data_IF_556911199641
#
_entry.id   IF_556911199641
#
_cell.length_a   1.000
_cell.length_b   1.000
_cell.length_c   1.000
_cell.angle_alpha   90.00
_cell.angle_beta   90.00
_cell.angle_gamma   90.00
#
_symmetry.space_group_name_H-M   'P 1'
#
loop_
_entity.id
_entity.type
_entity.pdbx_description
1 polymer ?
#
# COMPACT_ATOMS: atom_id res chain seq x y z
N UNK A 1 -3.43 12.10 -22.58
CA UNK A 1 -2.57 10.77 -22.40
C UNK A 1 -2.84 10.30 -21.55
N UNK A 2 -3.38 8.62 -21.55
CA UNK A 2 -4.35 7.89 -20.31
C UNK A 2 -2.68 7.01 -19.74
N UNK A 3 -2.95 6.71 -18.57
CA UNK A 3 -2.28 5.69 -17.96
C UNK A 3 -2.77 5.16 -16.58
N UNK A 4 -4.25 4.18 -17.48
CA UNK A 4 -5.33 3.37 -16.85
C UNK A 4 -4.17 2.31 -16.21
N UNK A 5 -3.78 1.97 -15.24
CA UNK A 5 -3.20 0.90 -14.23
C UNK A 5 -4.57 -0.46 -14.48
N UNK A 6 -4.30 -1.49 -15.49
CA UNK A 6 -4.70 -2.53 -15.31
C UNK A 6 -4.69 -3.54 -14.46
N UNK A 7 -5.52 -4.18 -13.60
CA UNK A 7 -4.89 -4.92 -12.56
C UNK A 7 -5.20 -6.12 -13.02
N UNK A 8 -4.27 -6.85 -13.55
CA UNK A 8 -4.10 -8.14 -13.82
C UNK A 8 -3.63 -8.75 -12.59
N UNK A 9 -3.85 -9.88 -11.96
CA UNK A 9 -3.40 -10.85 -11.43
C UNK A 9 -2.17 -11.75 -11.90
N UNK A 10 -1.01 -11.35 -11.70
CA UNK A 10 0.09 -11.92 -12.18
C UNK A 10 1.38 -11.79 -11.15
N UNK A 11 1.76 -12.30 -9.91
CA UNK A 11 3.19 -12.87 -9.42
C UNK A 11 3.67 -12.39 -10.12
N UNK A 12 4.47 -11.42 -10.93
CA UNK A 12 5.53 -10.97 -11.31
C UNK A 12 5.78 -9.26 -12.00
N UNK A 13 6.71 -8.86 -10.27
CA UNK A 13 6.93 -7.67 -10.98
C UNK A 13 7.72 -7.60 -11.97
N UNK A 14 7.67 -6.97 -12.93
CA UNK A 14 8.31 -6.83 -14.24
C UNK A 14 8.65 -5.04 -13.94
N UNK A 15 10.08 -5.65 -14.63
CA UNK A 15 10.22 -3.29 -14.32
C UNK A 15 9.70 -3.01 -16.22
N UNK A 16 9.02 -2.03 -15.80
CA UNK A 16 8.06 -0.98 -16.81
C UNK A 16 9.39 0.37 -17.10
N UNK A 17 10.65 -0.11 -17.63
CA UNK A 17 11.62 1.40 -17.57
C UNK A 17 12.37 0.87 -18.68
N UNK A 18 12.23 1.77 -20.03
CA UNK A 18 12.97 1.42 -21.18
C UNK A 18 14.69 1.87 -20.73
N UNK A 19 15.54 1.52 -21.26
CA UNK A 19 16.97 1.70 -21.07
C UNK A 19 17.34 2.84 -21.49
N UNK A 20 17.52 4.20 -20.37
CA UNK A 20 18.34 5.05 -21.04
C UNK A 20 19.39 5.54 -19.48
N UNK A 21 20.60 5.59 -19.60
CA UNK A 21 21.29 6.13 -19.12
C UNK A 21 21.73 6.90 -17.53
N UNK A 22 20.92 5.85 -16.39
CA UNK A 22 21.26 5.94 -15.01
C UNK A 22 21.51 4.81 -14.35
N UNK A 23 22.64 4.15 -14.70
CA UNK A 23 22.57 2.62 -13.96
C UNK A 23 22.50 2.45 -12.41
N UNK A 24 22.71 3.81 -11.57
CA UNK A 24 22.27 3.97 -10.00
C UNK A 24 20.56 4.16 -10.28
N UNK A 25 19.03 3.83 -11.23
CA UNK A 25 18.40 4.08 -10.90
C UNK A 25 17.89 3.18 -11.02
N UNK A 26 18.41 1.88 -11.60
CA UNK A 26 18.15 0.68 -11.91
C UNK A 26 18.52 -0.75 -10.59
N UNK A 27 19.72 -0.29 -10.19
CA UNK A 27 20.14 -0.78 -8.79
C UNK A 27 18.90 -0.40 -7.39
N UNK A 28 18.72 1.34 -7.48
CA UNK A 28 18.02 1.45 -6.51
C UNK A 28 16.40 0.87 -6.48
N UNK A 29 16.26 0.26 -7.80
CA UNK A 29 14.96 -0.25 -8.15
C UNK A 29 14.77 -1.85 -7.66
N UNK A 30 15.98 -2.18 -7.75
CA UNK A 30 15.91 -3.85 -7.01
C UNK A 30 15.58 -3.78 -5.66
N UNK A 31 16.47 -2.78 -4.82
CA UNK A 31 16.42 -2.74 -3.26
C UNK A 31 14.89 -2.02 -2.86
N UNK A 32 14.15 -2.02 -4.07
CA UNK A 32 13.05 -0.59 -3.45
C UNK A 32 11.89 -2.15 -4.07
N UNK A 33 12.09 -2.96 -5.11
CA UNK A 33 11.00 -3.93 -5.25
C UNK A 33 11.67 -5.23 -4.18
N UNK A 34 12.45 -5.27 -3.32
CA UNK A 34 12.23 -6.39 -2.29
C UNK A 34 12.12 -5.19 -1.51
N UNK A 35 11.50 -4.14 -0.73
CA UNK A 35 10.30 -3.23 0.31
C UNK A 35 9.27 -3.63 -0.40
N UNK A 36 8.71 -3.69 -1.52
CA UNK A 36 7.24 -3.59 -1.90
C UNK A 36 7.47 -5.69 -1.71
N UNK A 37 8.13 -6.33 -2.27
CA UNK A 37 7.89 -8.22 -1.55
C UNK A 37 7.90 -8.43 -0.11
N UNK A 38 8.14 -7.38 0.91
CA UNK A 38 8.29 -7.43 1.95
C UNK A 38 7.52 -6.27 2.86
N UNK A 39 5.83 -6.01 2.83
CA UNK A 39 5.20 -5.65 3.52
C UNK A 39 5.83 -5.31 4.81
N UNK A 40 6.06 -6.19 5.70
CA UNK A 40 6.28 -6.56 7.20
C UNK A 40 7.61 -5.78 6.77
N UNK A 41 8.73 -5.08 6.15
CA UNK A 41 9.51 -4.37 6.44
C UNK A 41 9.62 -3.28 6.55
N UNK A 42 10.03 -2.58 7.04
CA UNK A 42 10.02 -0.34 6.78
C UNK A 42 10.83 -0.22 6.32
N UNK A 43 11.74 -0.56 6.32
CA UNK A 43 12.89 -0.27 5.63
C UNK A 43 13.70 -1.27 5.06
N UNK A 44 14.79 -0.89 4.01
CA UNK A 44 15.87 -1.72 3.88
C UNK A 44 16.87 -1.26 3.56
N UNK A 45 18.46 -1.90 3.90
CA UNK A 45 19.86 -1.80 3.31
C UNK A 45 20.32 -2.29 2.11
N UNK A 46 20.35 -2.31 1.25
CA UNK A 46 21.33 -2.68 -0.07
C UNK A 46 22.54 -2.31 -0.59
N UNK A 47 24.11 -2.99 -0.90
CA UNK A 47 24.65 -2.97 -0.73
C UNK A 47 24.89 -2.87 -2.64
N UNK A 48 26.10 -1.91 -3.26
CA UNK A 48 26.36 -2.19 -4.27
C UNK A 48 27.85 -2.30 -4.83
N UNK A 49 28.12 -2.67 -5.01
CA UNK A 49 29.80 -3.42 -5.44
C UNK A 49 29.77 -3.13 -6.27
N UNK A 50 31.08 -1.98 -6.58
CA UNK A 50 31.67 -1.94 -8.36
C UNK A 50 33.04 -2.20 -8.44
N UNK A 51 33.26 -2.20 -9.65
CA UNK A 51 35.00 -2.71 -10.22
C UNK A 51 35.73 -1.33 -8.72
N UNK A 52 37.02 -2.00 -8.93
CA UNK A 52 38.25 -1.79 -7.86
C UNK A 52 38.16 -1.07 -6.77
N UNK A 53 37.30 -2.50 -5.79
CA UNK A 53 36.84 -2.30 -4.55
C UNK A 53 36.10 -1.11 -3.70
N UNK A 54 35.17 -0.31 -4.52
CA UNK A 54 34.47 0.54 -4.20
C UNK A 54 33.34 0.08 -4.21
N UNK A 55 32.37 0.66 -3.01
CA UNK A 55 30.68 0.12 -2.98
C UNK A 55 30.42 1.39 -2.28
N UNK A 56 28.91 1.32 -2.52
CA UNK A 56 27.85 2.06 -1.66
C UNK A 56 26.68 1.38 -1.26
N UNK A 57 26.63 2.05 0.20
CA UNK A 57 25.33 1.33 0.53
C UNK A 57 23.85 2.16 0.55
N UNK A 58 23.08 1.34 0.31
CA UNK A 58 21.66 2.14 -0.36
C UNK A 58 20.67 1.98 1.16
N UNK A 59 20.06 3.02 1.46
CA UNK A 59 18.74 2.24 2.65
C UNK A 59 17.59 3.01 2.09
N UNK A 60 16.42 2.67 2.00
CA UNK A 60 15.26 2.53 1.54
C UNK A 60 14.30 2.21 2.30
N UNK A 61 13.32 3.60 2.58
CA UNK A 61 12.47 4.02 3.01
C UNK A 61 11.00 4.34 2.38
N UNK A 62 9.47 4.64 2.99
CA UNK A 62 8.84 5.02 2.33
C UNK A 62 9.10 6.86 2.28
N UNK A 63 9.92 7.18 2.83
CA UNK A 63 10.40 8.45 2.33
C UNK A 63 11.21 8.54 1.16
N UNK A 64 12.09 7.99 1.40
CA UNK A 64 13.39 7.93 0.33
C UNK A 64 13.83 7.03 -0.04
N UNK A 65 15.19 6.75 -1.09
CA UNK A 65 16.26 6.38 -1.35
C UNK A 65 17.09 6.96 -1.35
N UNK A 66 17.89 6.71 0.43
CA UNK A 66 19.33 6.92 0.66
C UNK A 66 20.71 6.49 -0.06
N UNK A 67 21.29 6.79 -0.41
CA UNK A 67 22.58 6.27 -0.99
C UNK A 67 24.23 7.41 -0.13
N UNK A 68 25.24 5.92 0.46
CA UNK A 68 26.44 6.74 1.10
C UNK A 68 26.95 7.40 -0.13
N UNK A 69 27.96 8.08 0.27
CA UNK A 69 29.13 8.55 -0.46
C UNK A 69 29.83 7.02 -0.93
N UNK A 70 30.61 7.41 -2.30
CA UNK A 70 31.30 5.92 -2.42
C UNK A 70 32.49 5.62 -1.74
N UNK A 71 32.74 4.30 -0.99
CA UNK A 71 33.78 4.39 -0.22
C UNK A 71 35.05 3.02 -0.94
N UNK A 72 35.88 3.21 -0.75
CA UNK A 72 37.11 1.55 -0.69
C UNK A 72 36.73 1.06 0.22
N UNK A 73 37.08 -0.25 0.30
CA UNK A 73 36.75 -1.06 0.86
C UNK A 73 38.11 -1.44 1.55
N UNK A 74 39.55 -0.90 1.31
CA UNK A 74 40.12 -0.52 1.90
C UNK A 74 40.43 0.17 3.48
N UNK A 75 39.76 1.23 2.94
CA UNK A 75 39.32 2.55 4.22
C UNK A 75 38.89 1.77 5.41
N UNK A 76 40.19 1.60 6.69
CA UNK A 76 39.05 0.93 7.65
C UNK A 76 37.91 1.31 8.14
N UNK A 77 37.31 2.70 8.15
CA UNK A 77 36.68 3.35 8.59
C UNK A 77 35.50 3.28 7.80
N UNK A 78 35.42 2.88 6.59
CA UNK A 78 34.38 1.95 5.53
C UNK A 78 34.17 0.73 6.16
N UNK A 79 35.03 -0.14 6.57
CA UNK A 79 34.66 -1.32 6.55
C UNK A 79 33.28 -1.61 7.95
N UNK A 80 32.93 -0.98 8.55
CA UNK A 80 31.83 -0.90 9.12
C UNK A 80 30.55 -1.11 8.34
N UNK A 81 30.35 -0.26 7.21
CA UNK A 81 29.33 0.11 6.19
C UNK A 81 28.57 -1.63 5.49
N UNK A 82 29.35 -2.40 5.33
CA UNK A 82 29.07 -3.90 4.95
C UNK A 82 28.86 -4.97 6.37
N UNK A 83 29.73 -4.50 7.54
CA UNK A 83 28.76 -5.06 8.48
C UNK A 83 27.51 -5.04 9.00
N UNK A 84 27.52 -2.99 9.09
CA UNK A 84 26.11 -2.80 9.24
C UNK A 84 25.05 -3.42 8.11
N UNK A 85 25.68 -3.61 7.28
CA UNK A 85 24.26 -4.13 6.01
C UNK A 85 23.95 -5.53 6.60
N UNK A 86 24.73 -6.19 6.69
CA UNK A 86 24.48 -7.79 6.98
C UNK A 86 24.36 -8.07 8.56
N UNK A 87 24.79 -7.07 9.33
CA UNK A 87 23.62 -6.89 10.79
C UNK A 87 22.25 -6.79 10.52
N UNK A 88 22.28 -5.56 9.20
CA UNK A 88 20.74 -5.38 9.15
C UNK A 88 19.67 -6.59 8.26
N UNK A 89 20.03 -7.29 7.70
CA UNK A 89 20.00 -8.72 6.99
C UNK A 89 19.11 -9.66 8.17
N UNK A 90 19.96 -9.92 9.54
CA UNK A 90 19.42 -10.53 10.69
C UNK A 90 18.57 -10.05 11.70
N UNK A 91 18.70 -8.29 11.86
CA UNK A 91 17.90 -7.76 12.62
C UNK A 91 17.59 -6.63 11.59
N UNK A 92 16.34 -6.67 10.71
CA UNK A 92 15.47 -6.25 9.87
C UNK A 92 14.51 -5.12 11.10
N UNK A 93 13.92 -3.89 10.65
CA UNK A 93 13.37 -3.02 10.72
C UNK A 93 11.69 -3.72 10.58
N UNK A 94 11.43 -4.18 11.65
CA UNK A 94 9.86 -5.02 11.13
C UNK A 94 8.49 -4.11 11.57
N UNK A 95 7.30 -4.33 11.08
CA UNK A 95 6.22 -3.61 11.39
C UNK A 95 5.79 -5.36 12.11
N UNK A 96 6.19 -5.31 13.19
CA UNK A 96 5.67 -6.36 14.40
C UNK A 96 4.56 -7.27 14.34
N UNK A 97 3.42 -5.96 13.64
CA UNK A 97 1.74 -6.72 13.56
C UNK A 97 1.91 -7.24 12.44
N UNK A 98 3.05 -7.69 11.33
CA UNK A 98 3.02 -8.71 10.53
C UNK A 98 4.01 -9.83 10.59
N UNK A 99 3.37 -10.99 10.28
CA UNK A 99 4.22 -12.11 10.41
C UNK A 99 4.19 -12.59 8.51
N UNK A 100 5.25 -12.60 8.42
CA UNK A 100 5.45 -13.42 6.49
C UNK A 100 5.63 -15.20 7.23
N UNK A 101 3.97 -15.70 6.81
CA UNK A 101 4.44 -17.01 6.30
C UNK A 101 5.23 -17.82 5.26
N UNK A 102 6.33 -18.06 5.03
CA UNK A 102 6.29 -18.65 3.23
C UNK A 102 6.91 -20.43 3.66
N UNK A 103 6.14 -21.19 2.87
CA UNK A 103 6.02 -22.13 2.71
C UNK A 103 6.49 -22.46 0.94
N UNK A 104 7.00 -23.62 0.68
CA UNK A 104 7.70 -23.70 -0.56
C UNK A 104 7.31 -22.99 -1.69
N UNK A 105 6.08 -23.21 -1.63
CA UNK A 105 4.95 -23.00 -3.41
C UNK A 105 4.64 -21.46 -2.83
N UNK A 106 4.20 -20.88 -1.75
CA UNK A 106 3.32 -19.73 -1.43
C UNK A 106 4.05 -18.82 -0.45
N UNK A 107 4.24 -17.35 -0.67
CA UNK A 107 4.64 -16.30 0.91
C UNK A 107 2.81 -15.87 0.98
N UNK A 108 2.14 -16.20 2.20
CA UNK A 108 1.33 -15.84 2.79
C UNK A 108 1.19 -14.66 4.14
N UNK A 109 0.38 -13.65 4.56
CA UNK A 109 1.35 -12.78 5.69
C UNK A 109 0.06 -13.37 7.00
N UNK A 110 0.37 -13.02 8.03
CA UNK A 110 -0.64 -12.57 9.28
C UNK A 110 -0.82 -11.03 9.64
N UNK A 111 -1.77 -10.52 9.51
CA UNK A 111 -1.62 -9.18 10.32
C UNK A 111 -2.34 -9.52 11.59
N UNK A 112 -1.59 -8.38 13.17
CA UNK A 112 -2.86 -8.36 14.10
C UNK A 112 -2.77 -7.38 14.12
N UNK A 113 -3.85 -6.86 14.04
CA UNK A 113 -4.21 -5.40 14.87
C UNK A 113 -4.64 -4.84 16.39
N UNK A 114 -4.47 -3.75 16.47
CA UNK A 114 -3.98 -3.37 18.05
C UNK A 114 -5.13 -3.91 18.51
N UNK A 115 -6.62 -4.23 18.31
CA UNK A 115 -7.78 -4.74 19.21
C UNK A 115 -7.28 -6.25 19.61
N UNK A 116 -6.61 -6.59 18.66
CA UNK A 116 -6.40 -8.24 19.00
C UNK A 116 -6.83 -8.71 18.29
N UNK A 117 -7.23 -8.81 16.97
CA UNK A 117 -8.15 -8.76 15.87
C UNK A 117 -6.85 -9.43 14.69
N UNK A 118 -7.00 -11.03 14.38
CA UNK A 118 -5.96 -11.65 13.40
C UNK A 118 -6.55 -12.11 12.22
N UNK A 119 -5.97 -11.85 11.53
CA UNK A 119 -6.39 -11.96 9.87
C UNK A 119 -5.21 -12.83 9.30
N UNK A 120 -5.35 -14.01 9.30
CA UNK A 120 -4.38 -15.42 8.48
C UNK A 120 -4.53 -15.46 6.94
N UNK A 121 -3.34 -15.86 6.10
CA UNK A 121 -3.55 -16.49 5.33
C UNK A 121 -3.59 -15.53 4.05
N UNK A 122 -3.30 -14.22 4.21
CA UNK A 122 -3.37 -12.98 3.51
C UNK A 122 -2.55 -13.28 2.45
N UNK A 123 -2.93 -12.58 1.24
CA UNK A 123 -2.06 -12.89 0.72
C UNK A 123 -1.75 -11.16 -0.53
N UNK A 124 -0.68 -10.91 -0.88
CA UNK A 124 -0.25 -9.38 -1.25
C UNK A 124 -0.82 -9.74 -2.55
N UNK A 125 -1.87 -9.07 -2.81
CA UNK A 125 -2.72 -8.51 -3.99
C UNK A 125 -2.09 -7.17 -5.05
N UNK A 126 -1.39 -6.05 -4.23
CA UNK A 126 -1.03 -4.95 -5.31
C UNK A 126 0.15 -4.53 -3.90
N UNK A 127 1.36 -3.76 -4.62
CA UNK A 127 1.87 -2.95 -3.49
C UNK A 127 2.55 -1.98 -4.58
N UNK A 128 1.99 -0.55 -4.07
CA UNK A 128 2.35 0.63 -5.20
C UNK A 128 4.11 1.25 -4.80
N UNK A 129 4.52 1.86 -5.30
CA UNK A 129 5.73 2.45 -5.68
C UNK A 129 6.44 2.98 -4.28
N UNK A 130 7.53 2.44 -3.77
CA UNK A 130 8.57 3.26 -3.57
C UNK A 130 9.67 4.22 -3.84
N UNK A 131 9.83 5.29 -3.33
CA UNK A 131 9.72 6.06 -1.78
C UNK A 131 8.00 6.52 -2.13
N UNK A 132 6.58 6.88 -1.39
CA UNK A 132 5.99 7.41 -1.45
C UNK A 132 4.58 7.01 0.01
N UNK A 133 3.73 6.74 -1.10
CA UNK A 133 2.49 6.28 -0.26
C UNK A 133 3.04 4.70 -0.03
N UNK A 134 3.54 3.67 -0.68
CA UNK A 134 3.44 2.29 -0.46
C UNK A 134 2.31 1.43 -0.23
N UNK A 135 1.10 1.96 -0.94
CA UNK A 135 0.26 1.40 -0.55
C UNK A 135 0.05 -0.29 -0.93
N UNK A 136 -0.16 -0.88 -0.25
CA UNK A 136 -0.19 -2.40 0.26
C UNK A 136 -1.69 -3.11 0.00
N UNK A 137 -1.82 -3.75 -0.36
CA UNK A 137 -3.71 -4.32 -0.27
C UNK A 137 -2.86 -5.77 -0.45
N UNK A 138 -3.90 -6.16 0.80
CA UNK A 138 -3.99 -8.04 0.88
C UNK A 138 -5.46 -8.32 0.47
N UNK A 139 -5.19 -9.29 0.38
CA UNK A 139 -6.91 -9.96 -0.19
C UNK A 139 -6.81 -11.58 1.21
N UNK A 140 -7.70 -11.58 1.49
CA UNK A 140 -8.19 -12.84 1.89
C UNK A 140 -8.85 -14.22 0.78
N UNK A 141 -8.20 -14.90 0.82
CA UNK A 141 -8.76 -16.16 -0.56
C UNK A 141 -9.92 -16.78 0.12
N UNK A 142 -10.06 -17.09 1.81
CA UNK A 142 -11.28 -17.58 1.84
C UNK A 142 -12.40 -17.01 2.29
N UNK A 143 -12.31 -15.60 2.23
CA UNK A 143 -13.20 -14.43 2.27
C UNK A 143 -12.92 -13.08 1.34
N UNK A 144 -13.81 -13.31 0.29
CA UNK A 144 -13.61 -12.48 -0.66
C UNK A 144 -14.22 -11.47 -0.37
N UNK A 145 -14.53 -10.78 0.29
CA UNK A 145 -15.34 -9.61 1.16
C UNK A 145 -14.35 -8.66 1.74
N UNK A 146 -12.75 -9.43 2.60
CA UNK A 146 -12.01 -8.94 3.27
C UNK A 146 -10.99 -8.21 2.42
N UNK A 147 -10.52 -6.89 2.47
CA UNK A 147 -9.67 -6.56 2.21
C UNK A 147 -8.93 -5.82 3.08
N UNK A 148 -7.22 -6.11 2.99
CA UNK A 148 -6.27 -5.29 4.44
C UNK A 148 -5.71 -4.15 3.12
N UNK A 149 -5.83 -2.93 3.77
CA UNK A 149 -5.60 -1.54 2.97
C UNK A 149 -4.33 -0.75 3.89
N UNK A 150 -2.94 -0.60 2.96
CA UNK A 150 -2.17 -0.02 3.98
C UNK A 150 -1.20 0.73 3.24
N UNK A 151 -0.79 2.20 3.76
CA UNK A 151 -0.30 3.18 3.20
C UNK A 151 0.45 4.38 3.81
N UNK A 152 2.07 4.47 3.95
CA UNK A 152 2.38 5.63 4.24
C UNK A 152 1.91 6.97 4.22
N UNK A 153 1.73 7.83 4.77
CA UNK A 153 0.74 9.18 4.71
C UNK A 153 1.75 10.15 5.09
N UNK A 154 1.75 10.92 4.76
CA UNK A 154 2.32 12.18 5.37
C UNK A 154 1.48 12.97 6.67
N UNK A 155 2.54 13.25 7.40
CA UNK A 155 1.89 14.37 8.76
C UNK A 155 1.02 15.21 8.30
N UNK A 156 1.04 16.08 7.49
CA UNK A 156 0.56 17.25 6.71
C UNK A 156 -0.30 17.08 6.32
N UNK A 157 -0.45 15.79 6.01
CA UNK A 157 -2.27 15.55 5.43
C UNK A 157 -3.71 15.84 6.43
N UNK A 158 -4.22 16.80 5.93
CA UNK A 158 -5.36 16.79 6.46
C UNK A 158 -6.32 15.86 6.82
N UNK A 159 -6.37 15.03 6.07
CA UNK A 159 -7.67 13.76 5.52
C UNK A 159 -7.52 12.50 5.78
N UNK A 160 -8.10 11.53 6.46
CA UNK A 160 -7.09 10.20 6.65
C UNK A 160 -8.51 9.54 5.55
N UNK A 161 -7.94 8.33 5.28
CA UNK A 161 -9.61 7.64 4.39
C UNK A 161 -10.05 7.08 5.36
N UNK A 162 -9.19 6.75 6.19
CA UNK A 162 -10.19 5.95 7.10
C UNK A 162 -11.31 7.08 8.53
N UNK A 163 -10.68 8.25 8.39
CA UNK A 163 -11.46 8.88 9.41
C UNK A 163 -13.12 9.61 7.95
N UNK A 164 -12.57 9.61 6.95
CA UNK A 164 -13.64 10.36 5.93
C UNK A 164 -14.65 8.94 5.83
N UNK A 165 -14.07 7.84 5.91
CA UNK A 165 -14.70 6.49 5.84
C UNK A 165 -15.49 6.34 7.05
N UNK A 166 -15.73 6.45 8.38
CA UNK A 166 -16.07 6.68 9.39
C UNK A 166 -17.10 7.95 9.43
N UNK A 167 -17.24 8.93 8.89
CA UNK A 167 -17.96 10.14 8.56
C UNK A 167 -19.27 9.57 7.48
N UNK A 168 -18.39 9.20 6.17
CA UNK A 168 -19.84 8.66 5.78
C UNK A 168 -21.04 7.20 6.42
N UNK A 169 -19.91 6.62 6.82
CA UNK A 169 -20.80 5.54 7.80
C UNK A 169 -20.91 5.73 8.74
N UNK A 170 -21.27 7.21 9.53
CA UNK A 170 -21.47 7.47 10.71
C UNK A 170 -23.03 6.75 11.26
N UNK A 171 -24.42 7.13 10.12
CA UNK A 171 -25.38 6.90 10.49
C UNK A 171 -26.16 5.40 9.87
N UNK A 172 -24.93 4.14 9.90
CA UNK A 172 -25.30 2.98 9.21
C UNK A 172 -24.23 3.19 7.67
N UNK A 173 -24.58 1.56 7.30
CA UNK A 173 -23.77 1.18 5.82
C UNK A 173 -24.58 2.72 4.79
N UNK A 174 -23.71 3.31 3.86
CA UNK A 174 -24.01 4.18 3.25
C UNK A 174 -23.69 3.65 1.43
N UNK A 175 -24.49 3.56 0.64
CA UNK A 175 -24.31 2.72 -0.62
C UNK A 175 -23.47 3.53 -1.31
N UNK A 176 -22.69 2.60 -2.10
CA UNK A 176 -21.48 3.65 -3.23
C UNK A 176 -20.28 3.39 -2.63
N UNK A 177 -20.03 3.55 -1.11
CA UNK A 177 -19.03 3.18 -0.66
C UNK A 177 -18.33 1.84 -0.32
N UNK A 178 -17.36 1.91 0.06
CA UNK A 178 -16.66 0.74 0.53
C UNK A 178 -16.91 0.55 2.26
N UNK A 179 -17.06 -0.50 2.54
CA UNK A 179 -17.35 -0.74 3.89
C UNK A 179 -16.37 -0.97 5.20
N UNK A 180 -16.25 0.11 5.65
CA UNK A 180 -14.93 0.42 6.99
C UNK A 180 -15.23 -0.60 8.04
N UNK A 181 -14.71 -1.62 8.49
CA UNK A 181 -14.73 -2.71 9.22
C UNK A 181 -13.53 -1.99 10.69
N UNK A 182 -12.36 -1.69 10.46
CA UNK A 182 -11.41 -1.27 11.05
C UNK A 182 -10.36 -0.18 10.48
N UNK A 183 -9.88 1.12 11.17
CA UNK A 183 -8.83 1.66 10.63
C UNK A 183 -8.43 2.53 11.88
N UNK A 184 -6.43 2.18 11.34
CA UNK A 184 -6.21 3.41 12.72
C UNK A 184 -4.46 3.41 11.90
N UNK A 185 -3.59 4.08 12.90
CA UNK A 185 -2.34 4.11 12.47
C UNK A 185 -1.51 2.65 13.00
N UNK A 186 -0.97 1.63 12.28
CA UNK A 186 -0.01 1.00 12.27
C UNK A 186 0.75 1.45 13.87
N UNK A 187 1.28 0.31 14.78
CA UNK A 187 1.53 0.59 16.01
C UNK A 187 3.43 -0.86 16.35
N UNK A 188 4.15 -0.24 16.46
CA UNK A 188 5.24 -1.04 17.01
C UNK A 188 6.13 -0.76 18.87
N UNK A 189 5.45 -1.28 19.30
CA UNK A 189 5.85 -1.26 20.81
C UNK A 189 4.86 -0.69 21.43
N UNK A 190 3.65 0.13 21.14
CA UNK A 190 2.86 0.75 21.52
C UNK A 190 2.84 2.68 20.80
N UNK A 191 4.38 2.70 20.16
CA UNK A 191 4.39 3.78 19.37
C UNK A 191 3.77 3.72 17.99
N UNK A 192 3.02 5.06 16.99
CA UNK A 192 3.05 5.06 15.72
C UNK A 192 4.05 4.80 15.07
N UNK A 193 4.22 4.06 13.77
CA UNK A 193 4.86 3.18 13.31
C UNK A 193 5.01 4.13 12.21
N UNK A 194 6.53 5.27 12.28
CA UNK A 194 6.43 6.48 11.57
C UNK A 194 8.17 6.39 11.11
N UNK A 195 8.23 6.50 9.46
CA UNK A 195 9.27 6.74 8.66
C UNK A 195 9.97 8.59 8.67
N UNK A 196 10.81 8.98 8.98
CA UNK A 196 11.41 10.62 8.97
C UNK A 196 12.45 11.01 8.02
N UNK A 197 12.17 11.99 7.51
CA UNK A 197 13.25 12.71 6.63
C UNK A 197 13.10 14.06 7.08
N UNK A 198 14.43 14.78 7.63
CA UNK A 198 14.08 16.36 8.21
C UNK A 198 12.91 16.53 8.23
N UNK A 199 11.90 17.77 8.04
CA UNK A 199 10.40 18.17 7.93
C UNK A 199 9.74 17.10 7.73
N UNK A 200 9.85 15.96 6.57
CA UNK A 200 8.74 14.94 6.34
C UNK A 200 8.51 13.84 7.26
N UNK A 201 7.43 14.01 7.95
CA UNK A 201 7.12 12.44 8.50
C UNK A 201 5.68 11.79 8.33
N UNK A 202 6.20 10.44 7.73
CA UNK A 202 5.35 9.62 7.22
C UNK A 202 4.61 8.40 8.59
N UNK A 203 3.59 8.43 8.54
CA UNK A 203 3.12 7.43 9.32
C UNK A 203 2.33 6.39 8.63
N UNK A 204 2.11 4.63 8.89
CA UNK A 204 1.82 3.54 8.58
C UNK A 204 0.29 4.05 8.99
N UNK A 205 -0.21 3.45 7.96
CA UNK A 205 -1.75 3.32 8.37
C UNK A 205 -2.37 2.22 7.82
N UNK A 206 -3.42 1.51 8.49
CA UNK A 206 -4.08 0.12 8.17
C UNK A 206 -5.26 0.29 8.43
N UNK A 207 -6.39 -0.04 7.11
CA UNK A 207 -7.33 -0.17 6.68
C UNK A 207 -8.12 -1.47 6.91
N UNK A 208 -8.90 -1.87 7.25
CA UNK A 208 -9.71 -3.18 7.21
C UNK A 208 -11.33 -3.21 6.41
N UNK A 209 -11.48 -2.90 4.96
CA UNK A 209 -12.63 -3.33 4.39
C UNK A 209 -13.52 -4.58 4.12
N UNK A 210 -14.56 -4.33 3.90
CA UNK A 210 -15.40 -5.24 3.90
C UNK A 210 -15.93 -5.73 2.13
N UNK A 211 -15.54 -4.90 1.59
CA UNK A 211 -16.37 -5.19 0.03
C UNK A 211 -14.73 -5.15 -1.40
N UNK A 212 -15.37 -5.90 -2.27
CA UNK A 212 -14.13 -5.97 -3.27
C UNK A 212 -15.46 -6.35 -4.45
N UNK A 213 -14.50 -5.57 -4.94
CA UNK A 213 -15.49 -5.38 -6.72
C UNK A 213 -14.35 -5.64 -7.75
N UNK A 214 -14.35 -5.79 -8.91
CA UNK A 214 -13.78 -5.54 -10.39
C UNK A 214 -13.58 -3.97 -10.79
N UNK A 215 -12.56 -4.07 -10.91
CA UNK A 215 -12.88 -2.95 -12.00
C UNK A 215 -13.57 -2.86 -12.83
N UNK A 216 -13.37 -0.88 -12.82
CA UNK A 216 -14.68 -0.35 -14.27
C UNK A 216 -13.86 -0.80 -15.17
N UNK A 217 -13.27 -1.19 -15.83
CA UNK A 217 -12.17 -2.01 -17.50
C UNK A 217 -13.19 -2.98 -17.28
N UNK A 218 -13.81 -3.86 -16.54
CA UNK A 218 -14.35 -5.18 -16.79
C UNK A 218 -15.62 -5.43 -16.87
N UNK A 219 -16.21 -4.03 -17.26
CA UNK A 219 -17.82 -4.03 -17.44
C UNK A 219 -18.07 -3.83 -19.18
N UNK A 220 -18.54 -5.15 -19.58
CA UNK A 220 -19.11 -5.47 -20.99
C UNK A 220 -20.04 -4.92 -21.79
N UNK A 221 -20.90 -3.57 -20.92
CA UNK A 221 -22.01 -3.50 -21.88
C UNK A 221 -21.93 -1.38 -21.61
N UNK A 222 -22.43 -0.64 -22.40
CA UNK A 222 -23.01 0.36 -22.43
C UNK A 222 -23.63 0.54 -21.49
N UNK A 223 -24.75 -0.11 -21.40
CA UNK A 223 -25.51 0.40 -20.65
C UNK A 223 -25.26 -0.20 -18.92
N UNK A 224 -24.46 -0.87 -18.34
CA UNK A 224 -23.99 -0.91 -17.03
C UNK A 224 -22.75 0.31 -16.96
N UNK A 225 -22.00 0.36 -18.01
CA UNK A 225 -21.35 1.92 -17.43
C UNK A 225 -22.57 2.87 -17.18
N UNK A 226 -22.99 3.13 -18.27
CA UNK A 226 -23.71 4.08 -18.12
C UNK A 226 -25.09 4.07 -16.52
N UNK A 227 -25.06 2.60 -16.02
CA UNK A 227 -25.74 2.77 -14.85
C UNK A 227 -24.62 3.31 -13.73
N UNK A 228 -23.14 2.56 -13.87
CA UNK A 228 -21.85 2.99 -12.96
C UNK A 228 -21.72 4.31 -12.90
N UNK A 229 -21.64 4.81 -13.69
CA UNK A 229 -21.62 6.44 -14.18
C UNK A 229 -22.73 7.45 -13.60
N UNK A 230 -24.01 6.92 -13.53
CA UNK A 230 -24.84 7.35 -12.73
C UNK A 230 -24.90 7.34 -11.05
N UNK A 231 -24.44 6.24 -10.73
CA UNK A 231 -24.68 5.99 -9.91
C UNK A 231 -23.07 6.86 -8.44
N UNK A 232 -22.00 6.82 -9.25
CA UNK A 232 -20.71 7.72 -9.28
C UNK A 232 -21.28 9.34 -9.02
N UNK A 233 -22.13 9.46 -10.18
CA UNK A 233 -22.41 11.01 -9.96
C UNK A 233 -23.77 11.15 -8.49
N UNK A 234 -24.21 10.74 -8.24
CA UNK A 234 -25.66 10.25 -7.68
C UNK A 234 -24.61 10.84 -5.81
N UNK A 235 -23.62 9.31 -6.22
CA UNK A 235 -22.98 9.23 -4.69
C UNK A 235 -22.13 10.45 -4.59
N UNK A 236 -21.66 11.25 -5.11
CA UNK A 236 -20.99 11.90 -5.04
C UNK A 236 -21.20 13.53 -4.95
N UNK A 237 -22.70 14.06 -5.62
CA UNK A 237 -23.77 14.77 -5.49
C UNK A 237 -24.20 14.40 -3.70
N UNK A 238 -24.60 13.39 -3.05
CA UNK A 238 -25.04 13.35 -1.45
C UNK A 238 -23.51 13.46 -0.65
N UNK A 239 -22.44 12.93 -0.92
CA UNK A 239 -21.26 13.72 -0.26
C UNK A 239 -21.02 15.04 -0.36
N UNK A 240 -21.29 15.66 -1.23
CA UNK A 240 -20.88 17.48 -1.41
C UNK A 240 -22.34 18.02 -0.68
N UNK A 241 -23.62 17.32 -0.54
CA UNK A 241 -24.54 17.96 -0.17
C UNK A 241 -24.56 17.59 1.39
N UNK A 242 -24.19 16.61 1.87
CA UNK A 242 -24.61 16.03 3.28
C UNK A 242 -23.46 16.10 3.92
N UNK A 243 -22.26 15.95 3.64
CA UNK A 243 -20.88 15.98 4.26
C UNK A 243 -20.26 17.23 4.48
N UNK A 244 -20.15 17.48 2.83
CA UNK A 244 -18.92 19.03 2.56
C UNK A 244 -17.90 17.94 2.18
N UNK A 245 -17.79 16.59 1.67
CA UNK A 245 -16.41 16.27 1.07
C UNK A 245 -16.64 15.92 -0.28
N UNK A 246 -15.49 16.31 -0.84
CA UNK A 246 -14.87 16.15 -2.39
C UNK A 246 -14.10 15.23 -2.37
N UNK A 247 -14.50 14.51 -2.84
CA UNK A 247 -13.27 13.09 -3.10
C UNK A 247 -11.95 13.10 -4.08
N UNK A 248 -11.66 14.12 -4.88
CA UNK A 248 -11.31 14.98 -5.53
C UNK A 248 -10.15 13.82 -6.53
N UNK A 249 -10.30 12.76 -6.15
CA UNK A 249 -9.86 11.60 -7.06
C UNK A 249 -10.67 10.59 -7.66
N UNK A 250 -11.73 11.28 -8.30
CA UNK A 250 -12.72 10.27 -9.15
C UNK A 250 -11.84 9.86 -10.57
N UNK A 251 -11.83 8.68 -10.21
CA UNK A 251 -10.85 7.80 -11.89
C UNK A 251 -11.42 6.70 -12.17
N UNK A 252 -11.14 5.70 -13.11
CA UNK A 252 -11.82 4.34 -13.68
C UNK A 252 -10.93 3.14 -12.09
N UNK A 253 -9.98 3.48 -11.91
CA UNK A 253 -9.13 2.73 -11.12
C UNK A 253 -9.54 3.05 -9.58
N UNK A 254 -10.49 4.09 -9.11
CA UNK A 254 -10.87 4.36 -7.65
C UNK A 254 -12.63 4.35 -8.12
N UNK A 255 -13.37 3.37 -9.23
CA UNK A 255 -14.14 2.80 -9.14
C UNK A 255 -14.72 1.42 -8.81
N UNK A 256 -15.34 0.65 -8.14
CA UNK A 256 -15.19 -0.56 -7.79
C UNK A 256 -16.68 -1.10 -8.60
N UNK A 257 -16.27 -2.00 -8.84
CA UNK A 257 -18.17 -3.06 -9.85
C UNK A 257 -18.01 -3.92 -9.01
N UNK A 258 -19.37 -4.53 -8.69
CA UNK A 258 -20.32 -5.58 -7.77
C UNK A 258 -21.10 -6.08 -8.75
N UNK A 259 -20.74 -7.31 -8.41
CA UNK A 259 -21.98 -7.68 -9.47
C UNK A 259 -23.46 -8.11 -8.06
N UNK A 260 -24.47 -7.40 -9.44
CA UNK A 260 -25.94 -6.61 -9.09
C UNK A 260 -26.85 -8.02 -8.24
N UNK A 261 -25.92 -8.66 -7.39
CA UNK A 261 -26.84 -9.76 -6.38
C UNK A 261 -26.92 -9.50 -4.90
N UNK A 262 -25.86 -8.49 -4.94
CA UNK A 262 -25.94 -7.74 -2.79
C UNK A 262 -27.56 -7.04 -3.09
N UNK A 263 -28.58 -7.87 -3.00
CA UNK A 263 -29.72 -7.16 -2.30
C UNK A 263 -29.35 -5.71 -1.62
N UNK A 264 -29.46 -4.56 -2.23
CA UNK A 264 -29.62 -3.36 -0.92
C UNK A 264 -31.07 -3.67 -0.17
N UNK A 265 -31.21 -4.72 0.55
CA UNK A 265 -31.87 -4.86 1.72
C UNK A 265 -31.40 -3.73 3.07
N UNK A 266 -32.49 -2.70 2.41
CA UNK A 266 -32.49 -1.29 3.95
C UNK A 266 -33.15 -0.52 2.99
N UNK A 267 -34.35 0.08 2.71
CA UNK A 267 -34.99 0.94 3.62
C UNK A 267 -34.94 2.04 3.40
N UNK A 268 -35.59 2.90 2.38
CA UNK A 268 -35.91 4.15 2.30
C UNK A 268 -37.32 4.25 3.54
N UNK A 269 -36.79 4.65 4.94
CA UNK A 269 -37.61 5.44 5.52
C UNK A 269 -38.83 6.74 4.99
N UNK A 270 -39.76 5.98 4.93
CA UNK A 270 -40.51 7.35 4.26
C UNK A 270 -41.33 8.37 5.63
#
# INVERSE_FOLDING_TARGET
MSHGLNWRRSGKITPKAKPSENMRVKEAADVMYHLQARPDLIAIAGVWVRHNEEYNVLFVDACKVYCSRRVMYTEEVCKRLPYAFVWSLYHPLLDTSITRNTTNDKTTFSITLSDGARYDNLELGFTGSVPGRRTTIFFKPDDACTVIKEQYIDSDRRFFEGSILKIIHASGDFPGFVRLKWSEYVKNGGQRLAVSKRSTTRFKTRLVIQDKGTPLDSVKTVRELLMILYDVLEVTRILHRTWHIIHRDISPGNILVTDRGAHIHGTYAS
#
